data_IF_134884275783
#
_entry.id   IF_134884275783
#
_cell.length_a   1.000
_cell.length_b   1.000
_cell.length_c   1.000
_cell.angle_alpha   90.00
_cell.angle_beta   90.00
_cell.angle_gamma   90.00
#
_symmetry.space_group_name_H-M   'P 1'
#
loop_
_entity.id
_entity.type
_entity.pdbx_description
1 polymer ?
#
# COMPACT_ATOMS: atom_id res chain seq x y z
N UNK A 1 19.81 28.72 -2.38
CA UNK A 1 18.88 26.37 -2.85
C UNK A 1 19.58 25.16 -2.65
N UNK A 2 21.17 25.17 -2.53
CA UNK A 2 22.05 24.30 -2.18
C UNK A 2 22.10 23.96 -0.78
N UNK A 3 22.41 25.10 -0.09
CA UNK A 3 22.20 24.84 1.72
C UNK A 3 21.16 24.85 2.22
N UNK A 4 19.87 24.96 2.05
CA UNK A 4 18.70 24.59 2.68
C UNK A 4 18.96 23.14 2.24
N UNK A 5 18.96 22.60 0.83
CA UNK A 5 18.42 21.12 0.79
C UNK A 5 19.88 20.04 1.45
N UNK A 6 20.98 20.73 1.76
CA UNK A 6 21.79 19.81 2.87
C UNK A 6 21.49 19.85 4.44
N UNK A 7 20.72 20.84 4.79
CA UNK A 7 20.17 21.06 5.70
C UNK A 7 18.95 20.20 6.28
N UNK A 8 17.86 19.94 5.33
CA UNK A 8 16.89 19.34 5.20
C UNK A 8 17.32 17.46 5.50
N UNK A 9 18.69 17.67 4.68
CA UNK A 9 18.87 15.81 4.07
C UNK A 9 19.53 15.42 5.59
N UNK A 10 20.15 16.62 6.55
CA UNK A 10 21.27 16.59 7.30
C UNK A 10 19.95 16.13 8.73
N UNK A 11 18.70 16.90 8.44
CA UNK A 11 17.93 16.74 9.93
C UNK A 11 16.98 15.17 9.77
N UNK A 12 16.99 15.32 8.00
CA UNK A 12 16.04 14.07 7.86
C UNK A 12 16.96 12.71 8.30
N UNK A 13 18.29 12.25 8.39
CA UNK A 13 19.13 11.40 8.50
C UNK A 13 19.07 11.27 10.31
N UNK A 14 19.35 12.36 10.63
CA UNK A 14 19.28 12.44 11.98
C UNK A 14 17.99 11.93 12.83
N UNK A 15 16.47 12.39 12.19
CA UNK A 15 15.55 11.74 12.27
C UNK A 15 15.58 10.32 12.41
N UNK A 16 16.20 9.37 11.42
CA UNK A 16 15.60 8.56 11.19
C UNK A 16 16.94 7.60 12.58
N UNK A 17 18.02 8.17 12.27
CA UNK A 17 18.89 7.59 13.33
C UNK A 17 18.52 7.24 14.37
N UNK A 18 17.61 8.46 15.12
CA UNK A 18 17.05 8.88 16.74
C UNK A 18 15.73 7.52 16.36
N UNK A 19 15.09 7.79 15.60
CA UNK A 19 13.82 6.54 15.60
C UNK A 19 14.80 5.27 15.23
N UNK A 20 15.56 4.65 15.17
CA UNK A 20 16.20 3.63 14.59
C UNK A 20 16.67 3.11 16.32
N UNK A 21 17.38 4.49 16.68
CA UNK A 21 17.75 4.31 18.26
C UNK A 21 16.83 3.57 19.33
N UNK A 22 15.64 4.33 18.99
CA UNK A 22 14.58 4.30 20.14
C UNK A 22 13.57 3.23 19.77
N UNK A 23 13.62 2.61 18.27
CA UNK A 23 13.12 1.13 18.12
C UNK A 23 14.00 -0.27 18.56
N UNK A 24 15.35 0.38 18.71
CA UNK A 24 16.36 -0.98 19.04
C UNK A 24 16.23 -0.91 20.19
N UNK A 25 16.06 0.13 21.50
CA UNK A 25 15.51 -0.21 22.69
C UNK A 25 14.23 -0.96 22.99
N UNK A 26 13.46 -0.64 22.24
CA UNK A 26 12.05 -1.39 22.59
C UNK A 26 12.12 -2.91 22.10
N UNK A 27 12.84 -3.49 21.18
CA UNK A 27 13.50 -4.32 20.78
C UNK A 27 14.17 -5.73 21.24
N UNK A 28 14.45 -4.75 22.94
CA UNK A 28 15.38 -5.52 23.71
C UNK A 28 15.86 -6.85 23.72
N UNK A 29 14.67 -7.86 23.83
CA UNK A 29 14.47 -9.19 23.60
C UNK A 29 15.18 -9.92 22.42
N UNK A 30 15.22 -9.33 21.60
CA UNK A 30 16.39 -9.30 20.25
C UNK A 30 17.38 -9.32 20.37
N UNK A 31 18.61 -10.37 19.52
CA UNK A 31 19.90 -9.75 19.41
C UNK A 31 19.90 -8.57 18.59
N UNK A 32 20.61 -7.43 18.65
CA UNK A 32 20.41 -6.68 17.66
C UNK A 32 21.48 -7.29 16.20
N UNK A 33 21.89 -7.67 16.02
CA UNK A 33 22.49 -7.53 14.63
C UNK A 33 21.66 -8.71 14.17
N UNK A 34 20.63 -9.24 14.45
CA UNK A 34 19.35 -10.06 13.86
C UNK A 34 18.57 -9.06 13.40
N UNK A 35 18.00 -7.19 13.99
CA UNK A 35 17.47 -6.21 13.78
C UNK A 35 18.30 -5.74 12.63
N UNK A 36 19.92 -5.58 12.89
CA UNK A 36 20.31 -4.62 12.08
C UNK A 36 19.88 -5.20 10.88
N UNK A 37 20.42 -6.87 10.74
CA UNK A 37 20.48 -7.14 9.55
C UNK A 37 19.22 -7.59 8.43
N UNK A 38 17.89 -7.77 9.59
CA UNK A 38 16.88 -7.17 8.90
C UNK A 38 16.69 -5.94 8.53
N UNK A 39 16.92 -5.30 9.51
CA UNK A 39 17.05 -3.23 8.27
C UNK A 39 18.04 -3.11 7.30
N UNK A 40 19.12 -3.99 7.23
CA UNK A 40 19.82 -3.56 5.93
C UNK A 40 19.23 -4.26 4.61
N UNK A 41 18.00 -5.22 4.66
CA UNK A 41 17.34 -4.99 3.72
C UNK A 41 16.08 -3.99 3.34
N UNK A 42 16.04 -3.23 3.85
CA UNK A 42 14.95 -2.14 3.74
C UNK A 42 15.87 -1.07 2.67
N UNK A 43 15.12 -0.40 2.01
CA UNK A 43 15.87 1.44 1.15
C UNK A 43 14.87 2.06 2.72
N UNK A 44 15.43 3.22 2.14
CA UNK A 44 15.73 4.47 3.11
C UNK A 44 14.24 5.43 3.24
N UNK A 45 13.27 5.46 1.85
CA UNK A 45 12.19 5.29 1.87
C UNK A 45 10.98 4.62 3.46
N UNK A 46 11.51 3.40 3.59
CA UNK A 46 10.80 2.91 4.90
C UNK A 46 10.84 3.48 5.93
N UNK A 47 12.49 3.89 6.40
CA UNK A 47 12.83 4.38 7.61
C UNK A 47 12.50 5.98 7.71
N UNK A 48 12.44 6.68 6.37
CA UNK A 48 11.25 8.28 6.11
C UNK A 48 9.96 8.17 6.96
N UNK A 49 9.10 6.77 6.64
CA UNK A 49 7.96 7.10 6.48
C UNK A 49 7.19 6.10 7.98
N UNK A 50 8.05 5.52 8.66
CA UNK A 50 8.10 4.58 9.80
C UNK A 50 9.12 5.26 10.71
N UNK A 51 7.69 5.70 11.78
CA UNK A 51 8.27 5.94 13.88
C UNK A 51 8.75 5.05 14.44
N UNK A 52 9.58 5.20 15.29
CA UNK A 52 10.26 3.85 16.43
C UNK A 52 9.14 2.93 16.75
N UNK A 53 8.25 2.96 16.39
CA UNK A 53 6.54 1.78 17.20
C UNK A 53 6.58 1.33 16.04
N UNK A 54 6.39 1.72 14.57
CA UNK A 54 6.20 1.17 13.55
C UNK A 54 7.31 -0.08 13.52
N UNK A 55 8.48 0.78 13.78
CA UNK A 55 9.98 -0.41 13.12
C UNK A 55 10.08 -0.92 14.17
N UNK A 56 9.57 -1.08 15.52
CA UNK A 56 9.24 -2.10 16.34
C UNK A 56 8.79 -3.00 15.90
N UNK A 57 6.92 -3.04 15.71
CA UNK A 57 6.05 -4.19 15.35
C UNK A 57 6.59 -4.92 14.23
N UNK A 58 7.09 -3.65 13.54
CA UNK A 58 7.41 -4.56 11.91
C UNK A 58 8.54 -5.72 12.38
N UNK A 59 9.49 -5.06 12.73
CA UNK A 59 10.74 -5.94 12.99
C UNK A 59 10.46 -7.25 13.79
N UNK A 60 9.65 -7.05 15.05
CA UNK A 60 8.96 -8.03 15.63
C UNK A 60 8.13 -9.09 14.88
N UNK A 61 7.29 -8.68 14.43
CA UNK A 61 6.64 -9.37 13.17
C UNK A 61 7.50 -10.58 12.34
N UNK A 62 8.36 -9.97 11.98
CA UNK A 62 9.52 -10.18 10.63
C UNK A 62 10.06 -11.46 11.99
N UNK A 63 10.46 -10.77 12.91
CA UNK A 63 11.66 -12.03 13.40
C UNK A 63 11.35 -13.19 14.15
N UNK A 64 10.18 -13.03 14.50
CA UNK A 64 8.92 -13.93 15.34
C UNK A 64 8.32 -14.93 14.35
N UNK A 65 8.27 -14.20 12.93
CA UNK A 65 7.72 -15.43 11.90
C UNK A 65 8.71 -16.74 11.69
N UNK A 66 7.99 -17.40 11.63
CA UNK A 66 8.49 -18.88 10.94
C UNK A 66 8.26 -19.12 9.51
N UNK A 67 7.04 -18.61 9.16
CA UNK A 67 6.39 -18.62 7.87
C UNK A 67 6.97 -17.96 6.56
N UNK A 68 7.28 -18.15 5.23
CA UNK A 68 7.70 -17.45 4.36
C UNK A 68 6.59 -16.09 3.77
N UNK A 69 5.37 -16.19 4.61
CA UNK A 69 4.20 -15.18 4.71
C UNK A 69 3.90 -15.00 6.22
N UNK A 70 3.65 -13.29 6.57
CA UNK A 70 3.51 -13.00 7.44
C UNK A 70 2.86 -12.01 7.40
N UNK A 71 1.57 -12.36 7.70
CA UNK A 71 0.23 -11.15 7.90
C UNK A 71 -0.06 -10.85 9.61
N UNK A 72 -0.25 -10.10 9.80
CA UNK A 72 -0.54 -9.48 10.92
C UNK A 72 -1.72 -8.35 11.09
N UNK A 73 -2.57 -8.15 11.88
CA UNK A 73 -3.59 -7.15 12.15
C UNK A 73 -2.79 -6.49 13.39
N UNK A 74 -2.78 -4.94 13.10
CA UNK A 74 -2.24 -4.41 14.31
C UNK A 74 -3.18 -2.91 14.32
N UNK A 75 -3.40 -2.30 15.54
CA UNK A 75 -3.64 -1.26 15.88
C UNK A 75 -2.76 0.13 16.69
N UNK A 76 -2.76 0.94 15.87
CA UNK A 76 -1.89 1.99 16.61
C UNK A 76 -2.92 3.12 17.68
N UNK A 77 -2.77 2.99 19.27
CA UNK A 77 -3.40 3.58 20.40
C UNK A 77 -4.10 5.01 19.79
N UNK A 78 -3.04 5.94 18.96
CA UNK A 78 -4.10 6.63 18.45
C UNK A 78 -5.12 7.00 16.85
N UNK A 79 -5.23 5.71 16.35
CA UNK A 79 -5.95 5.34 15.25
C UNK A 79 -7.15 4.70 15.96
N UNK A 80 -8.55 5.58 14.50
CA UNK A 80 -9.52 4.75 15.24
C UNK A 80 -9.46 3.66 13.44
N UNK A 81 -8.18 3.32 13.27
CA UNK A 81 -8.51 2.30 11.99
C UNK A 81 -7.44 1.35 12.55
N UNK A 82 -7.47 -0.18 11.38
CA UNK A 82 -6.75 -1.12 11.14
C UNK A 82 -6.30 -1.10 10.34
N UNK A 83 -4.69 -1.43 10.46
CA UNK A 83 -3.63 -1.63 10.04
C UNK A 83 -3.22 -3.18 9.58
N UNK A 84 -3.34 -3.67 7.87
CA UNK A 84 -2.83 -4.90 8.12
C UNK A 84 -1.55 -5.00 7.42
N UNK A 85 -0.57 -5.70 8.61
CA UNK A 85 0.71 -5.85 8.05
C UNK A 85 1.36 -6.89 7.04
N UNK A 86 1.85 -7.06 5.94
CA UNK A 86 1.90 -7.92 5.18
C UNK A 86 3.74 -8.23 4.67
N UNK A 87 4.13 -9.26 5.42
CA UNK A 87 5.64 -9.30 4.56
C UNK A 87 5.73 -10.76 3.78
N UNK A 88 6.04 -10.56 2.68
CA UNK A 88 6.06 -11.77 1.55
C UNK A 88 6.66 -11.55 1.14
N UNK A 89 7.48 -12.29 -0.21
CA UNK A 89 8.24 -12.57 -1.53
C UNK A 89 7.19 -11.51 -2.10
N UNK A 90 7.96 -10.69 -3.05
CA UNK A 90 7.01 -9.74 -3.75
C UNK A 90 6.77 -10.39 -4.90
N UNK A 91 5.84 -9.89 -6.20
CA UNK A 91 5.30 -10.74 -6.70
C UNK A 91 3.96 -9.87 -7.30
N UNK A 92 3.95 -10.31 -8.50
CA UNK A 92 3.31 -9.01 -9.57
C UNK A 92 1.62 -9.51 -9.23
N UNK A 93 0.61 -9.01 -9.27
CA UNK A 93 -0.74 -8.69 -8.51
C UNK A 93 -0.81 -8.77 -7.15
N UNK A 94 -0.06 -8.90 -6.54
CA UNK A 94 0.38 -9.31 -4.83
C UNK A 94 -1.06 -7.75 -4.64
N UNK A 95 -0.76 -6.80 -4.45
CA UNK A 95 -1.64 -5.74 -4.20
C UNK A 95 -3.10 -5.52 -4.86
N UNK A 96 -3.01 -6.22 -6.22
CA UNK A 96 -4.17 -6.23 -6.55
C UNK A 96 -5.15 -7.25 -5.99
N UNK A 97 -4.82 -8.33 -5.61
CA UNK A 97 -4.95 -9.47 -4.77
C UNK A 97 -5.48 -9.52 -3.31
N UNK A 98 -5.30 -8.48 -2.81
CA UNK A 98 -5.25 -8.18 -1.61
C UNK A 98 -6.65 -7.15 -1.33
N UNK A 99 -6.46 -5.95 -2.53
CA UNK A 99 -8.28 -5.15 -2.89
C UNK A 99 -9.36 -6.26 -2.96
N UNK A 100 -8.86 -7.10 -3.90
CA UNK A 100 -9.82 -8.11 -4.06
C UNK A 100 -10.48 -8.67 -2.82
N UNK A 101 -10.01 -8.89 -2.08
CA UNK A 101 -10.02 -9.89 -1.35
C UNK A 101 -10.88 -8.60 0.03
N UNK A 102 -10.48 -7.76 0.45
CA UNK A 102 -11.15 -6.41 1.16
C UNK A 102 -12.16 -5.95 0.58
N UNK A 103 -12.59 -5.91 -0.73
CA UNK A 103 -13.47 -5.74 -1.52
C UNK A 103 -14.56 -6.62 -1.30
N UNK A 104 -14.30 -8.16 -1.39
CA UNK A 104 -15.18 -8.76 -1.18
C UNK A 104 -15.52 -9.18 0.14
N UNK A 105 -14.94 -8.67 1.36
CA UNK A 105 -15.06 -8.68 2.30
C UNK A 105 -15.45 -7.28 2.96
N UNK A 106 -16.06 -6.58 2.19
CA UNK A 106 -16.82 -5.13 2.40
C UNK A 106 -16.02 -4.48 3.63
N UNK A 107 -14.61 -4.76 3.04
CA UNK A 107 -13.61 -3.78 4.24
C UNK A 107 -13.21 -2.66 3.36
N UNK A 108 -13.46 -1.69 3.89
CA UNK A 108 -12.85 -0.18 3.24
C UNK A 108 -11.37 -0.01 3.37
N UNK A 109 -10.73 -0.38 1.75
CA UNK A 109 -9.44 0.80 1.76
C UNK A 109 -9.45 2.14 1.92
N UNK A 110 -8.11 2.48 3.04
CA UNK A 110 -8.12 3.82 3.31
C UNK A 110 -6.69 4.28 2.13
N UNK A 111 -5.87 3.37 2.99
CA UNK A 111 -4.30 3.97 2.52
C UNK A 111 -3.47 3.10 2.56
N UNK A 112 -2.43 3.05 1.82
CA UNK A 112 -1.13 1.94 1.67
C UNK A 112 0.44 2.75 1.75
N UNK A 113 1.05 2.09 2.02
CA UNK A 113 2.48 2.11 1.99
C UNK A 113 2.85 0.27 1.98
N UNK A 114 3.79 0.55 1.15
CA UNK A 114 4.30 -0.74 -0.67
C UNK A 114 5.73 -0.19 -0.31
N UNK A 115 6.55 -1.34 0.30
CA UNK A 115 7.97 -1.27 0.43
C UNK A 115 8.85 -2.09 0.26
N UNK A 116 9.31 -2.29 -1.11
CA UNK A 116 10.34 -3.42 -1.72
C UNK A 116 11.16 -3.68 -0.41
N UNK A 117 11.89 -4.83 -0.87
CA UNK A 117 12.86 -5.03 0.02
C UNK A 117 14.14 -5.48 -1.12
N UNK A 118 15.24 -4.97 -0.75
CA UNK A 118 16.06 -5.76 -1.40
C UNK A 118 16.86 -7.44 -1.77
N UNK A 119 16.29 -8.27 -0.47
CA UNK A 119 16.27 -9.45 -1.11
C UNK A 119 15.10 -10.33 -1.38
N UNK A 120 14.39 -9.39 -2.30
CA UNK A 120 13.05 -9.70 -3.34
C UNK A 120 11.81 -9.75 -2.31
N UNK A 121 11.89 -9.46 -1.65
CA UNK A 121 10.58 -9.74 -0.19
C UNK A 121 9.56 -7.99 -0.89
N UNK A 122 8.70 -8.39 0.05
CA UNK A 122 7.89 -6.38 0.21
C UNK A 122 7.94 -6.82 1.70
N UNK A 123 7.42 -5.52 2.19
CA UNK A 123 6.50 -5.42 3.71
C UNK A 123 5.51 -4.06 2.89
N UNK A 124 4.07 -4.27 3.17
CA UNK A 124 3.07 -3.81 2.70
C UNK A 124 2.33 -3.37 4.24
N UNK A 125 2.13 -2.04 4.36
CA UNK A 125 0.84 -1.73 5.30
C UNK A 125 -0.25 -0.91 4.83
N UNK A 126 -1.30 -1.33 5.23
CA UNK A 126 -2.82 -1.54 4.83
C UNK A 126 -3.49 -0.89 5.55
N UNK A 127 -4.00 0.04 5.49
CA UNK A 127 -4.76 0.89 6.60
C UNK A 127 -6.15 0.81 5.62
N UNK A 128 -7.29 0.11 7.09
CA UNK A 128 -8.54 -0.55 6.69
C UNK A 128 -9.69 -0.21 8.01
N UNK A 129 -10.87 0.16 7.27
CA UNK A 129 -12.07 0.21 7.70
C UNK A 129 -13.13 -0.59 7.72
N UNK A 130 -13.73 -0.81 8.62
CA UNK A 130 -14.88 -1.70 8.94
C UNK A 130 -16.38 -0.29 8.88
N UNK A 131 -16.87 -0.23 8.06
CA UNK A 131 -18.03 0.84 8.00
C UNK A 131 -17.50 2.29 8.68
N UNK A 132 -16.19 2.52 8.81
CA UNK A 132 -15.64 3.82 8.97
C UNK A 132 -15.05 3.20 10.26
N UNK A 133 -15.20 2.05 11.00
CA UNK A 133 -14.86 2.36 12.42
C UNK A 133 -13.47 0.81 12.40
N UNK A 134 -12.70 0.95 13.05
CA UNK A 134 -11.76 0.11 13.56
C UNK A 134 -11.85 -1.59 13.15
N UNK A 135 -11.28 -2.75 13.04
CA UNK A 135 -11.73 -3.99 12.58
C UNK A 135 -11.43 -4.36 13.65
N UNK A 136 -11.90 -4.72 14.91
CA UNK A 136 -11.78 -5.40 16.37
C UNK A 136 -10.54 -6.51 16.14
N UNK A 137 -9.61 -6.62 16.85
CA UNK A 137 -8.61 -7.41 16.49
C UNK A 137 -8.62 -9.50 16.54
N UNK A 138 -9.77 -9.39 17.88
CA UNK A 138 -10.36 -11.05 18.24
C UNK A 138 -11.34 -10.72 17.87
N UNK A 139 -12.03 -10.24 16.78
CA UNK A 139 -13.63 -10.54 15.77
C UNK A 139 -12.70 -11.74 14.98
N UNK A 140 -14.01 -12.37 14.86
CA UNK A 140 -14.35 -13.74 13.72
C UNK A 140 -13.64 -13.03 12.55
N UNK A 141 -14.59 -11.42 12.03
CA UNK A 141 -14.17 -10.92 10.65
C UNK A 141 -12.51 -10.40 10.84
N UNK A 142 -11.69 -10.33 11.44
CA UNK A 142 -10.37 -10.28 11.65
C UNK A 142 -9.98 -11.14 11.04
N UNK A 143 -10.32 -12.74 11.66
CA UNK A 143 -9.60 -14.14 11.81
C UNK A 143 -9.88 -14.43 10.09
N UNK A 144 -10.93 -14.63 9.68
CA UNK A 144 -11.68 -14.62 8.41
C UNK A 144 -11.00 -13.87 7.31
N UNK A 145 -10.54 -12.69 7.95
CA UNK A 145 -9.41 -12.24 6.52
C UNK A 145 -8.15 -12.45 6.73
N UNK A 146 -7.77 -12.56 7.66
CA UNK A 146 -6.24 -13.48 7.71
C UNK A 146 -6.14 -14.31 7.33
N UNK A 147 -7.24 -15.53 7.35
CA UNK A 147 -7.51 -16.81 6.73
C UNK A 147 -7.26 -16.43 5.03
N UNK A 148 -8.20 -15.68 4.59
CA UNK A 148 -8.71 -15.08 3.40
C UNK A 148 -7.34 -14.49 2.39
N UNK A 149 -6.88 -13.61 2.97
CA UNK A 149 -5.37 -13.16 2.59
C UNK A 149 -4.52 -14.17 2.36
N UNK A 150 -4.14 -14.95 3.43
CA UNK A 150 -3.23 -15.92 3.57
C UNK A 150 -3.56 -17.42 2.47
N UNK A 151 -4.79 -17.91 2.28
CA UNK A 151 -5.22 -18.33 1.29
C UNK A 151 -4.63 -17.94 -0.02
N UNK A 152 -4.95 -16.38 -0.53
CA UNK A 152 -4.98 -15.84 -1.52
C UNK A 152 -3.65 -15.43 -1.97
N UNK A 153 -2.49 -15.19 -0.94
CA UNK A 153 -1.30 -14.69 -1.55
C UNK A 153 -0.07 -16.09 -1.29
N UNK A 154 -0.53 -17.39 -0.69
CA UNK A 154 -0.05 -18.52 -0.50
C UNK A 154 0.37 -18.69 -2.29
N UNK A 155 0.03 -18.85 -3.39
CA UNK A 155 0.24 -19.44 -4.05
C UNK A 155 1.38 -18.58 -5.48
N UNK A 156 2.26 -19.23 -5.90
CA UNK A 156 2.98 -18.26 -6.78
C UNK A 156 2.68 -17.88 -7.79
N UNK A 157 1.53 -17.92 -8.66
CA UNK A 157 1.07 -16.86 -9.32
C UNK A 157 -0.43 -16.55 -8.88
N UNK A 158 -0.35 -15.40 -8.80
CA UNK A 158 -1.46 -14.55 -7.92
C UNK A 158 -2.61 -14.11 -9.02
N UNK A 159 -4.32 -14.47 -8.65
CA UNK A 159 -4.74 -14.26 -9.85
C UNK A 159 -6.02 -13.05 -9.20
N UNK A 160 -5.96 -11.82 -9.00
CA UNK A 160 -6.67 -10.96 -8.46
C UNK A 160 -8.52 -11.41 -9.11
N UNK A 161 -9.51 -11.46 -7.84
CA UNK A 161 -10.84 -11.68 -8.25
C UNK A 161 -11.28 -10.36 -7.95
N UNK A 162 -12.02 -9.95 -9.39
CA UNK A 162 -12.69 -8.31 -9.31
C UNK A 162 -14.23 -8.87 -8.78
N UNK A 163 -14.75 -8.54 -7.70
CA UNK A 163 -16.12 -8.19 -7.30
C UNK A 163 -16.92 -7.45 -7.89
N UNK A 164 -17.67 -7.93 -8.71
CA UNK A 164 -18.53 -6.76 -9.92
C UNK A 164 -19.85 -6.73 -8.42
N UNK A 165 -19.69 -5.49 -8.17
CA UNK A 165 -21.03 -5.56 -7.16
C UNK A 165 -21.83 -4.29 -7.90
N UNK A 166 -23.12 -4.70 -7.77
CA UNK A 166 -24.25 -3.83 -7.83
C UNK A 166 -24.09 -2.11 -7.71
N UNK A 167 -23.88 -1.22 -8.36
CA UNK A 167 -23.90 0.39 -7.50
C UNK A 167 -25.56 0.23 -7.59
N UNK A 168 -25.46 0.70 -5.99
CA UNK A 168 -26.82 1.26 -5.44
C UNK A 168 -27.00 2.39 -6.48
N UNK A 169 -28.92 2.62 -6.04
CA UNK A 169 -29.77 2.98 -6.89
C UNK A 169 -29.22 4.61 -7.02
N UNK A 170 -29.04 4.62 -5.58
CA UNK A 170 -28.95 6.28 -5.51
C UNK A 170 -27.60 7.15 -6.11
N UNK A 171 -26.36 6.25 -6.30
CA UNK A 171 -25.18 6.37 -7.10
C UNK A 171 -25.36 6.80 -8.44
N UNK A 172 -26.46 6.30 -8.99
CA UNK A 172 -26.55 6.11 -10.78
C UNK A 172 -27.13 7.10 -11.22
N UNK A 173 -27.31 7.98 -10.17
CA UNK A 173 -27.94 9.39 -10.54
C UNK A 173 -26.91 10.59 -10.83
N UNK A 174 -25.60 10.15 -10.04
CA UNK A 174 -24.35 11.13 -10.03
C UNK A 174 -23.02 10.32 -10.73
N UNK A 175 -22.97 10.77 -11.81
CA UNK A 175 -22.02 10.73 -12.68
C UNK A 175 -20.89 12.23 -12.71
N UNK A 176 -19.79 11.47 -11.78
CA UNK A 176 -18.73 12.77 -12.45
C UNK A 176 -17.87 12.03 -12.91
N UNK A 177 -17.67 13.24 -14.16
CA UNK A 177 -16.24 12.84 -15.11
C UNK A 177 -14.87 12.47 -14.49
N UNK A 178 -14.77 11.50 -15.15
CA UNK A 178 -13.17 10.93 -14.22
C UNK A 178 -12.21 12.10 -14.66
N UNK A 179 -11.62 12.42 -13.94
CA UNK A 179 -10.69 13.66 -13.93
C UNK A 179 -9.45 12.54 -13.26
N UNK A 180 -8.10 12.66 -14.46
CA UNK A 180 -7.18 11.91 -14.06
C UNK A 180 -5.94 13.02 -14.23
N UNK A 181 -4.88 13.47 -13.13
CA UNK A 181 -3.39 14.53 -13.40
C UNK A 181 -2.68 13.38 -13.16
N UNK A 182 -1.28 13.68 -13.40
CA UNK A 182 -0.25 13.41 -13.01
C UNK A 182 1.15 14.70 -12.68
N UNK A 183 2.40 13.22 -12.10
CA UNK A 183 3.72 14.17 -12.29
C UNK A 183 4.57 13.25 -12.08
N UNK A 184 5.61 13.66 -12.96
CA UNK A 184 6.74 12.40 -12.87
C UNK A 184 7.48 13.11 -11.71
N UNK A 185 7.89 12.06 -10.96
CA UNK A 185 8.88 12.08 -9.70
C UNK A 185 10.36 11.72 -10.22
N UNK A 186 11.29 12.17 -10.85
CA UNK A 186 12.29 11.41 -10.96
C UNK A 186 13.24 11.45 -9.70
N UNK A 187 13.32 11.73 -8.68
CA UNK A 187 14.01 11.36 -7.50
C UNK A 187 14.01 9.93 -7.22
N UNK A 188 12.58 9.59 -7.35
CA UNK A 188 11.97 8.21 -6.45
C UNK A 188 11.61 7.33 -7.72
N UNK A 189 11.67 7.88 -8.36
CA UNK A 189 11.85 7.02 -10.33
C UNK A 189 10.38 6.59 -10.55
N UNK A 190 9.41 7.32 -10.37
CA UNK A 190 7.99 7.23 -10.50
C UNK A 190 7.27 7.97 -10.97
N UNK A 191 5.87 7.78 -10.88
CA UNK A 191 4.97 8.98 -11.69
C UNK A 191 3.56 8.44 -10.85
N UNK A 192 3.38 10.01 -10.47
CA UNK A 192 2.13 10.22 -9.02
C UNK A 192 0.75 10.32 -9.93
N UNK A 193 -0.32 9.71 -10.24
CA UNK A 193 -1.23 9.78 -10.56
C UNK A 193 -2.51 10.01 -9.50
N UNK A 194 -2.85 11.05 -9.95
CA UNK A 194 -4.51 11.32 -9.20
C UNK A 194 -5.56 11.04 -9.85
N UNK A 195 -6.50 10.26 -9.09
CA UNK A 195 -7.92 9.95 -10.10
C UNK A 195 -9.26 10.69 -9.21
N UNK A 196 -9.53 11.24 -10.03
CA UNK A 196 -10.82 12.01 -9.26
C UNK A 196 -12.38 11.64 -10.07
N UNK A 197 -13.19 10.53 -9.32
CA UNK A 197 -14.07 9.99 -10.07
C UNK A 197 -15.32 10.00 -8.83
N UNK A 198 -16.46 9.23 -9.69
CA UNK A 198 -17.46 8.89 -8.76
C UNK A 198 -16.84 7.13 -7.92
N UNK A 199 -17.02 7.16 -6.57
CA UNK A 199 -16.94 6.25 -5.45
C UNK A 199 -18.09 4.88 -6.15
N UNK A 200 -17.68 4.06 -6.17
CA UNK A 200 -18.56 2.84 -6.66
C UNK A 200 -17.23 1.41 -5.85
N UNK A 201 -18.44 0.48 -5.38
CA UNK A 201 -17.90 -0.48 -5.31
C UNK A 201 -17.24 -1.64 -6.27
N UNK A 202 -15.25 -1.85 -6.39
CA UNK A 202 -14.70 -2.46 -7.02
C UNK A 202 -14.13 -1.38 -8.23
N UNK A 203 -13.93 0.23 -7.69
CA UNK A 203 -13.53 1.19 -8.26
C UNK A 203 -12.20 1.18 -8.23
N UNK A 204 -11.31 0.55 -7.12
CA UNK A 204 -9.98 0.17 -7.11
C UNK A 204 -9.63 -1.09 -7.18
N UNK A 205 -10.23 -1.71 -7.74
CA UNK A 205 -10.07 -3.10 -8.23
C UNK A 205 -9.68 -3.17 -9.90
N UNK A 206 -10.90 -2.46 -9.97
CA UNK A 206 -10.75 -1.49 -11.74
C UNK A 206 -9.04 -0.96 -12.13
N UNK A 207 -9.36 -0.34 -10.97
CA UNK A 207 -8.06 0.76 -11.61
C UNK A 207 -6.62 -0.84 -10.96
N UNK A 208 -6.31 -0.94 -10.38
CA UNK A 208 -5.41 -1.93 -10.05
C UNK A 208 -5.17 -3.18 -11.28
N UNK A 209 -6.34 -3.26 -11.79
CA UNK A 209 -6.34 -4.05 -13.20
C UNK A 209 -5.73 -3.45 -14.08
N UNK A 210 -6.41 -2.28 -14.44
CA UNK A 210 -5.85 -1.44 -15.42
C UNK A 210 -3.93 -1.51 -15.47
N UNK A 211 -3.40 -0.75 -13.57
CA UNK A 211 -2.23 -0.87 -13.73
C UNK A 211 -1.19 -2.35 -14.26
N UNK A 212 -2.18 -3.50 -13.94
CA UNK A 212 -1.29 -5.27 -14.08
C UNK A 212 -1.36 -4.97 -15.90
N UNK A 213 -2.33 -4.59 -16.52
CA UNK A 213 -2.61 -4.77 -18.00
C UNK A 213 -1.28 -3.92 -18.65
N UNK A 214 -1.07 -2.64 -17.87
CA UNK A 214 0.07 -1.75 -18.20
C UNK A 214 1.64 -2.20 -18.29
N UNK A 215 1.54 -3.06 -17.34
CA UNK A 215 2.74 -3.40 -15.79
C UNK A 215 3.21 -2.44 -15.14
N UNK A 216 2.25 -2.00 -14.79
CA UNK A 216 2.82 -0.80 -13.75
C UNK A 216 2.46 -1.79 -12.11
N UNK A 217 3.50 -0.93 -11.81
CA UNK A 217 4.34 -1.29 -10.28
C UNK A 217 3.72 -0.28 -9.42
N UNK A 218 2.70 -0.39 -8.16
CA UNK A 218 2.46 0.56 -7.12
C UNK A 218 3.47 0.49 -6.30
N UNK A 219 3.50 1.68 -5.98
CA UNK A 219 5.09 1.94 -4.94
C UNK A 219 4.06 2.58 -3.60
N UNK A 220 2.76 3.37 -3.65
CA UNK A 220 2.46 4.45 -3.04
C UNK A 220 0.47 3.99 -3.10
N UNK A 221 0.04 3.82 -2.04
CA UNK A 221 -2.08 4.25 -2.61
C UNK A 221 -2.51 4.81 -1.31
N UNK A 222 -2.80 5.94 -2.05
CA UNK A 222 -3.68 6.68 -1.16
C UNK A 222 -5.26 6.92 -1.50
N UNK A 223 -6.16 5.80 -1.17
CA UNK A 223 -7.51 6.16 -1.17
C UNK A 223 -8.26 7.48 -0.18
N UNK A 224 -9.15 8.05 -0.83
CA UNK A 224 -10.02 8.86 0.39
C UNK A 224 -11.16 9.30 -0.53
N UNK A 225 -12.40 8.88 -0.02
CA UNK A 225 -14.01 9.34 -0.34
C UNK A 225 -14.71 10.49 0.71
N UNK A 226 -14.72 11.41 -0.13
CA UNK A 226 -15.67 12.10 0.28
C UNK A 226 -17.26 12.73 -0.28
N UNK A 227 -17.91 12.02 0.63
CA UNK A 227 -19.72 11.08 0.04
C UNK A 227 -19.32 10.88 -1.20
N UNK A 228 -19.54 11.01 -2.01
CA UNK A 228 -20.08 10.05 -3.33
C UNK A 228 -18.68 10.35 -4.22
N UNK A 229 -17.74 11.30 -3.78
CA UNK A 229 -16.27 11.67 -4.76
C UNK A 229 -15.26 10.67 -4.10
N UNK A 230 -14.49 9.69 -5.03
CA UNK A 230 -13.34 9.06 -4.75
C UNK A 230 -12.11 10.22 -5.68
N UNK A 231 -11.07 10.21 -4.78
CA UNK A 231 -9.83 10.95 -4.61
C UNK A 231 -9.12 10.16 -4.86
N UNK A 232 -8.28 9.33 -5.22
CA UNK A 232 -7.27 8.01 -5.13
C UNK A 232 -5.87 8.92 -5.43
N UNK A 233 -5.02 8.42 -5.12
CA UNK A 233 -3.63 9.27 -5.35
C UNK A 233 -2.62 7.61 -5.22
N UNK A 234 -2.10 7.40 -6.77
CA UNK A 234 -1.04 6.26 -7.07
C UNK A 234 0.33 6.89 -7.10
N UNK A 235 1.29 6.39 -6.58
CA UNK A 235 2.43 6.48 -7.28
C UNK A 235 2.92 5.20 -7.75
N UNK A 236 2.89 5.10 -9.45
CA UNK A 236 3.51 4.17 -10.20
C UNK A 236 4.96 4.00 -10.95
N UNK A 237 5.46 2.73 -10.75
CA UNK A 237 6.70 2.63 -11.60
C UNK A 237 6.27 1.58 -12.63
N UNK A 238 7.12 1.67 -14.16
CA UNK A 238 7.47 0.45 -15.23
C UNK A 238 7.75 -0.74 -13.85
N UNK A 239 7.65 -1.59 -15.05
CA UNK A 239 8.20 -3.59 -14.57
C UNK A 239 9.70 -2.94 -14.61
N UNK A 240 10.72 -1.65 -15.37
CA UNK A 240 12.22 -1.22 -14.74
C UNK A 240 12.58 -0.47 -13.75
N UNK A 241 11.60 -0.56 -13.21
CA UNK A 241 11.32 0.46 -12.36
C UNK A 241 11.94 2.07 -12.36
N UNK A 242 11.15 2.62 -13.31
CA UNK A 242 11.46 3.95 -14.20
C UNK A 242 10.09 4.41 -14.01
N UNK A 243 9.59 5.95 -14.11
CA UNK A 243 8.50 6.40 -14.09
C UNK A 243 7.79 6.24 -15.58
N UNK A 244 7.00 6.38 -15.83
CA UNK A 244 5.72 6.07 -17.11
C UNK A 244 6.49 7.61 -18.19
N UNK A 245 7.46 7.99 -18.39
CA UNK A 245 7.70 9.12 -19.41
C UNK A 245 7.85 9.00 -20.75
N UNK A 246 7.41 7.54 -21.19
CA UNK A 246 6.52 7.51 -22.79
C UNK A 246 5.56 7.85 -22.43
N UNK A 247 5.21 9.10 -23.47
CA UNK A 247 3.84 9.85 -23.34
C UNK A 247 2.35 9.19 -23.93
N UNK A 248 3.06 8.02 -25.13
CA UNK A 248 1.86 7.19 -25.59
C UNK A 248 1.82 5.86 -24.35
N UNK A 249 2.77 5.46 -23.59
CA UNK A 249 2.77 4.25 -22.87
C UNK A 249 1.55 4.87 -21.70
N UNK A 250 1.97 6.36 -20.99
CA UNK A 250 0.85 6.56 -20.29
C UNK A 250 -0.55 7.28 -20.88
N UNK A 251 -0.50 7.68 -21.92
CA UNK A 251 -1.53 7.99 -22.22
C UNK A 251 -3.09 7.23 -22.71
N UNK A 252 -2.68 5.66 -23.18
CA UNK A 252 -3.03 4.60 -22.92
C UNK A 252 -3.41 3.74 -21.38
N UNK A 253 -2.79 4.09 -20.87
CA UNK A 253 -2.84 3.85 -19.50
C UNK A 253 -4.25 4.73 -19.14
N UNK A 254 -3.77 6.18 -19.22
CA UNK A 254 -5.09 7.21 -18.65
C UNK A 254 -6.24 6.76 -19.47
N UNK A 255 -6.26 6.49 -20.51
CA UNK A 255 -7.47 6.41 -21.09
C UNK A 255 -7.92 4.90 -20.83
N UNK A 256 -7.18 3.70 -20.54
CA UNK A 256 -8.14 2.50 -20.22
C UNK A 256 -8.48 2.63 -18.58
N UNK A 257 -8.01 3.66 -17.94
CA UNK A 257 -8.37 3.57 -16.55
C UNK A 257 -9.92 4.59 -16.80
N UNK A 258 -9.52 5.45 -17.50
CA UNK A 258 -11.12 6.13 -18.06
C UNK A 258 -12.29 5.13 -18.70
N UNK A 259 -11.74 4.65 -19.39
CA UNK A 259 -12.61 3.26 -20.26
C UNK A 259 -13.38 2.14 -18.72
N UNK A 260 -12.10 1.65 -17.81
CA UNK A 260 -12.62 1.06 -17.35
C UNK A 260 -13.89 1.67 -15.66
N UNK A 261 -13.03 2.86 -15.50
CA UNK A 261 -14.41 3.59 -14.89
C UNK A 261 -15.93 4.33 -15.08
N UNK A 262 -16.09 4.58 -16.49
CA UNK A 262 -17.17 4.71 -17.12
C UNK A 262 -17.79 3.92 -17.86
#
# INVERSE_FOLDING_TARGET
RTKLYFEDEILLNTSITEEKAKAMELLGDFRQQDVRKLWSNFYEDYFEASDHKDLQIHAQNILLSKRASNITLFQKDTDSLTTIFINTQDRANLFATIIGILDSENINFVDAKLFGMKNGYCTDLITISDNGKRVELDSEKAKVLIDKLEEAITPRILKPKIVQRRQPRHLRHFKTDTEISFKHDMKNRWTDLEISTTDRPGLLASICQVFLKHGALIKKARIATYGEKAEDRFSISSKQDTPFIKRNDLNNLIEDIKVSLN
#
